data_IF_459683291195
#
_entry.id   IF_459683291195
#
_cell.length_a   1.000
_cell.length_b   1.000
_cell.length_c   1.000
_cell.angle_alpha   90.00
_cell.angle_beta   90.00
_cell.angle_gamma   90.00
#
_symmetry.space_group_name_H-M   'P 1'
#
loop_
_entity.id
_entity.type
_entity.pdbx_description
1 polymer ?
#
# COMPACT_ATOMS: atom_id res chain seq x y z
N UNK A 1 -32.19 -50.01 12.53
CA UNK A 1 -31.17 -48.71 12.82
C UNK A 1 -31.31 -48.54 11.41
N UNK A 2 -30.73 -46.93 11.36
CA UNK A 2 -30.28 -46.12 10.17
C UNK A 2 -28.78 -45.95 10.48
N UNK A 3 -28.70 -46.93 8.84
CA UNK A 3 -26.44 -46.83 8.91
C UNK A 3 -26.32 -45.01 8.96
N UNK A 4 -25.32 -44.64 9.52
CA UNK A 4 -25.05 -43.70 9.62
C UNK A 4 -23.79 -43.31 8.09
N UNK A 5 -24.38 -42.85 7.21
CA UNK A 5 -23.76 -43.29 5.58
C UNK A 5 -22.65 -41.81 6.29
N UNK A 6 -21.38 -42.28 6.25
CA UNK A 6 -20.31 -41.56 6.49
C UNK A 6 -20.41 -40.15 5.31
N UNK A 7 -20.37 -39.10 6.39
CA UNK A 7 -20.24 -37.67 5.30
C UNK A 7 -19.21 -37.54 4.79
N UNK A 8 -18.02 -37.92 4.79
CA UNK A 8 -17.07 -38.34 4.12
C UNK A 8 -16.88 -38.96 2.36
N UNK A 9 -17.78 -39.53 2.61
CA UNK A 9 -17.84 -40.50 1.48
C UNK A 9 -18.81 -39.39 0.55
N UNK A 10 -20.01 -38.25 0.65
CA UNK A 10 -20.84 -37.59 0.58
C UNK A 10 -20.14 -36.58 -0.43
N UNK A 11 -18.92 -36.17 0.16
CA UNK A 11 -18.01 -34.98 -0.44
C UNK A 11 -17.38 -35.39 -1.95
N UNK A 12 -17.11 -36.92 -1.75
CA UNK A 12 -16.06 -37.36 -2.66
C UNK A 12 -16.82 -37.71 -3.79
N UNK A 13 -18.00 -38.37 -3.69
CA UNK A 13 -19.57 -39.00 -4.71
C UNK A 13 -19.87 -37.70 -5.26
N UNK A 14 -19.77 -36.90 -4.55
CA UNK A 14 -20.25 -35.08 -5.66
C UNK A 14 -19.32 -34.04 -5.73
N UNK A 15 -18.06 -34.76 -6.15
CA UNK A 15 -16.76 -33.95 -6.49
C UNK A 15 -16.44 -33.16 -5.17
N UNK A 16 -17.22 -32.88 -4.62
CA UNK A 16 -17.04 -31.61 -3.47
C UNK A 16 -15.84 -31.39 -2.25
N UNK A 17 -14.53 -32.11 -2.83
CA UNK A 17 -13.24 -32.28 -2.34
C UNK A 17 -13.28 -30.70 -2.54
N UNK A 18 -13.14 -30.46 -0.88
CA UNK A 18 -12.48 -28.95 -0.20
C UNK A 18 -11.44 -28.39 -0.50
N UNK A 19 -11.58 -27.67 -1.84
CA UNK A 19 -10.10 -26.78 -1.49
C UNK A 19 -9.61 -25.91 -1.18
N UNK A 20 -9.04 -26.55 0.22
CA UNK A 20 -8.11 -25.79 1.14
C UNK A 20 -8.32 -24.80 1.79
N UNK A 21 -8.63 -25.08 3.04
CA UNK A 21 -8.80 -23.41 4.10
C UNK A 21 -7.87 -23.82 5.32
N UNK A 22 -6.49 -23.66 5.04
CA UNK A 22 -5.78 -24.09 6.01
C UNK A 22 -4.06 -22.97 5.60
N UNK A 23 -3.88 -22.22 6.49
CA UNK A 23 -3.99 -21.66 8.30
C UNK A 23 -3.98 -19.93 8.60
N UNK A 24 -4.65 -20.10 9.86
CA UNK A 24 -4.38 -18.54 10.36
C UNK A 24 -2.90 -19.11 11.00
N UNK A 25 -2.39 -18.34 10.49
CA UNK A 25 -0.75 -18.44 10.93
C UNK A 25 -0.33 -16.93 10.97
N UNK A 26 -0.57 -16.65 12.59
CA UNK A 26 0.38 -15.50 12.89
C UNK A 26 1.72 -15.72 12.46
N UNK A 27 2.64 -14.55 12.63
CA UNK A 27 4.09 -14.66 13.13
C UNK A 27 4.88 -14.95 10.93
N UNK A 28 3.93 -14.76 10.08
CA UNK A 28 4.54 -14.72 9.05
C UNK A 28 5.25 -13.37 8.41
N UNK A 29 6.17 -12.84 8.45
CA UNK A 29 6.80 -11.98 7.77
C UNK A 29 6.14 -11.74 6.53
N UNK A 30 5.63 -11.49 5.89
CA UNK A 30 5.29 -10.83 4.30
C UNK A 30 6.29 -10.36 3.52
N UNK A 31 7.36 -10.75 2.48
CA UNK A 31 8.10 -9.44 1.64
C UNK A 31 7.07 -8.40 1.51
N UNK A 32 7.36 -7.44 2.59
CA UNK A 32 6.57 -6.15 2.34
C UNK A 32 7.58 -5.25 1.56
N UNK A 33 6.85 -4.92 0.10
CA UNK A 33 7.69 -4.51 -0.85
C UNK A 33 6.95 -3.18 -0.92
N UNK A 34 8.10 -2.19 -0.77
CA UNK A 34 7.29 -0.43 -0.16
C UNK A 34 8.02 0.17 -1.81
N UNK A 35 7.02 0.80 -2.29
CA UNK A 35 7.49 1.63 -3.41
C UNK A 35 7.38 3.05 -3.04
N UNK A 36 8.47 3.91 -4.08
CA UNK A 36 8.98 5.37 -2.83
C UNK A 36 8.94 6.40 -3.72
N UNK A 37 8.15 7.49 -3.58
CA UNK A 37 8.71 8.70 -4.53
C UNK A 37 9.26 10.29 -3.73
N UNK A 38 10.20 10.37 -4.20
CA UNK A 38 10.19 12.15 -3.42
C UNK A 38 9.59 13.06 -4.60
N UNK A 39 8.31 13.33 -3.83
CA UNK A 39 8.33 15.17 -4.09
C UNK A 39 7.97 16.21 -3.66
N UNK A 40 8.09 17.71 -3.67
CA UNK A 40 7.86 19.02 -3.12
C UNK A 40 6.60 19.83 -3.65
N UNK A 41 6.25 20.34 -3.02
CA UNK A 41 5.12 21.45 -2.70
C UNK A 41 5.15 22.00 -1.91
N UNK A 42 5.21 23.73 -2.18
CA UNK A 42 5.78 24.43 -1.83
C UNK A 42 6.70 25.09 -1.00
N UNK A 43 8.24 24.02 -1.25
CA UNK A 43 8.98 23.69 -0.93
C UNK A 43 9.04 22.57 0.49
N UNK A 44 7.90 22.01 0.71
CA UNK A 44 8.01 21.19 1.62
C UNK A 44 8.54 19.69 0.43
N UNK A 45 8.73 19.05 1.45
CA UNK A 45 9.21 17.42 1.03
C UNK A 45 8.76 16.75 1.20
N UNK A 46 7.74 15.99 0.37
CA UNK A 46 6.91 15.21 0.74
C UNK A 46 7.15 13.82 -0.05
N UNK A 47 7.13 12.41 0.96
CA UNK A 47 7.23 11.60 0.63
C UNK A 47 5.72 10.46 0.39
N UNK A 48 5.78 10.32 -1.10
CA UNK A 48 4.67 9.17 -1.77
C UNK A 48 4.72 7.58 -1.30
N UNK A 49 4.34 6.98 -0.65
CA UNK A 49 4.93 5.70 -0.12
C UNK A 49 3.47 4.38 -0.79
N UNK A 50 3.60 3.59 -1.08
CA UNK A 50 2.93 2.33 -1.15
C UNK A 50 3.76 0.77 -0.27
N UNK A 51 2.65 0.60 0.31
CA UNK A 51 2.71 -1.07 0.91
C UNK A 51 2.17 -2.25 0.21
N UNK A 52 2.46 -3.23 -0.38
CA UNK A 52 2.34 -4.53 -0.69
C UNK A 52 2.66 -5.96 -0.33
N UNK A 53 2.40 -6.52 -0.69
CA UNK A 53 3.00 -8.03 -0.89
C UNK A 53 3.37 -8.18 -2.17
N UNK A 54 4.04 -9.43 -2.48
CA UNK A 54 4.64 -9.69 -3.89
C UNK A 54 3.69 -10.01 -4.69
N UNK A 55 2.27 -10.23 -4.31
CA UNK A 55 0.92 -10.44 -5.39
C UNK A 55 0.91 -9.66 -6.27
N UNK A 56 1.09 -9.94 -7.36
CA UNK A 56 0.67 -9.02 -8.74
C UNK A 56 1.81 -7.93 -8.73
N UNK A 57 3.07 -7.71 -8.42
CA UNK A 57 3.95 -7.05 -8.09
C UNK A 57 3.98 -6.04 -9.15
N UNK A 58 4.28 -6.15 -10.42
CA UNK A 58 4.43 -5.49 -11.51
C UNK A 58 3.28 -4.70 -11.81
N UNK A 59 2.09 -5.20 -11.87
CA UNK A 59 0.62 -4.54 -11.88
C UNK A 59 0.61 -3.34 -10.97
N UNK A 60 0.94 -3.55 -9.73
CA UNK A 60 1.27 -2.97 -8.80
C UNK A 60 2.25 -1.19 -8.66
N UNK A 61 3.08 -2.14 -9.29
CA UNK A 61 4.75 -1.09 -9.09
C UNK A 61 4.02 -0.28 -10.63
N UNK A 62 3.56 -0.71 -11.80
CA UNK A 62 2.88 0.47 -12.95
C UNK A 62 1.56 1.08 -12.38
N UNK A 63 1.23 0.84 -11.63
CA UNK A 63 -0.03 1.73 -10.87
C UNK A 63 0.15 3.03 -10.24
N UNK A 64 1.23 2.38 -9.11
CA UNK A 64 2.05 3.23 -8.21
C UNK A 64 2.94 4.57 -9.57
N UNK A 65 3.77 4.16 -10.11
CA UNK A 65 4.81 4.79 -11.18
C UNK A 65 3.55 5.56 -11.83
N UNK A 66 2.32 4.95 -11.98
CA UNK A 66 1.24 6.32 -13.35
C UNK A 66 0.93 7.15 -12.34
N UNK A 67 1.00 6.54 -11.01
CA UNK A 67 0.11 7.96 -10.34
C UNK A 67 1.26 8.85 -9.72
N UNK A 68 2.42 8.24 -9.41
CA UNK A 68 3.66 9.13 -9.30
C UNK A 68 3.81 10.07 -10.51
N UNK A 69 3.69 9.27 -11.80
CA UNK A 69 4.24 10.22 -12.61
C UNK A 69 2.64 11.42 -13.00
N UNK A 70 1.44 11.17 -12.67
CA UNK A 70 0.50 12.19 -12.62
C UNK A 70 1.20 13.85 -11.62
N UNK A 71 1.64 12.86 -10.18
CA UNK A 71 1.83 13.48 -8.72
C UNK A 71 3.35 14.60 -9.07
N UNK A 72 4.08 14.05 -9.89
CA UNK A 72 5.20 14.88 -10.39
C UNK A 72 4.75 15.84 -11.60
N UNK A 73 3.51 15.80 -12.22
CA UNK A 73 3.16 16.60 -13.22
C UNK A 73 2.74 17.92 -12.31
N UNK A 74 2.01 17.62 -11.41
CA UNK A 74 1.54 18.78 -10.45
C UNK A 74 2.52 19.85 -9.40
N UNK A 75 3.88 18.65 -8.95
CA UNK A 75 4.57 19.07 -8.15
C UNK A 75 5.49 20.19 -8.55
N UNK A 76 6.31 21.17 -7.41
CA UNK A 76 7.10 22.19 -8.14
C UNK A 76 8.24 21.80 -8.65
N UNK A 77 8.93 20.49 -8.28
CA UNK A 77 10.05 20.00 -8.67
C UNK A 77 10.15 18.24 -8.98
N UNK A 78 10.55 17.93 -10.32
CA UNK A 78 10.94 16.74 -10.54
C UNK A 78 11.82 15.75 -9.44
N UNK A 79 12.03 14.76 -8.91
CA UNK A 79 12.70 14.06 -8.43
C UNK A 79 12.97 12.75 -9.00
N UNK A 80 13.73 11.95 -8.48
CA UNK A 80 14.20 10.39 -8.98
C UNK A 80 13.17 9.73 -9.48
N UNK A 81 13.24 8.85 -10.24
CA UNK A 81 12.13 7.94 -10.49
C UNK A 81 11.72 6.92 -9.31
N UNK A 82 10.44 6.52 -9.24
CA UNK A 82 10.07 5.68 -8.13
C UNK A 82 10.51 4.59 -8.04
N UNK A 83 11.03 4.54 -6.72
CA UNK A 83 12.05 3.22 -6.37
C UNK A 83 11.02 2.60 -5.80
N UNK A 84 11.28 1.01 -5.93
CA UNK A 84 11.06 -0.32 -4.90
C UNK A 84 12.47 -0.73 -4.06
N UNK A 85 12.28 -0.81 -2.85
CA UNK A 85 12.73 -0.75 -1.91
C UNK A 85 12.19 -1.52 -0.60
N UNK A 86 13.06 -2.14 0.18
CA UNK A 86 12.86 -2.78 1.67
C UNK A 86 12.88 -1.77 2.58
N UNK A 87 11.82 -2.48 3.83
CA UNK A 87 12.19 -1.47 4.57
C UNK A 87 13.37 -0.75 5.47
N UNK A 88 14.63 -1.76 4.94
CA UNK A 88 15.87 -1.25 5.74
C UNK A 88 16.46 0.18 4.97
N UNK A 89 16.18 0.02 3.65
CA UNK A 89 16.65 1.36 2.54
C UNK A 89 15.40 2.13 3.45
N UNK A 90 14.24 2.40 3.27
CA UNK A 90 13.29 3.60 3.66
C UNK A 90 13.66 3.92 4.73
N UNK A 91 13.97 3.22 5.37
CA UNK A 91 14.27 3.72 6.97
C UNK A 91 15.55 4.49 7.02
N UNK A 92 16.95 3.52 5.61
CA UNK A 92 18.27 4.28 5.48
C UNK A 92 18.04 5.71 5.00
N UNK A 93 16.95 6.33 4.28
CA UNK A 93 16.86 7.19 4.30
C UNK A 93 17.63 8.63 4.83
N UNK A 94 18.10 9.64 4.40
CA UNK A 94 18.83 10.96 4.82
C UNK A 94 17.94 11.91 5.10
N UNK A 95 17.22 12.16 4.40
CA UNK A 95 16.37 13.17 4.24
C UNK A 95 14.84 12.72 5.32
N UNK A 96 14.46 13.66 5.73
CA UNK A 96 13.35 13.47 6.41
C UNK A 96 12.60 14.22 5.62
N UNK A 97 10.87 13.39 5.22
CA UNK A 97 9.94 14.39 4.94
C UNK A 97 9.00 15.53 5.97
N UNK A 98 8.51 16.57 5.36
CA UNK A 98 7.58 17.26 5.52
C UNK A 98 6.21 16.82 6.28
N UNK A 99 5.75 15.93 5.03
CA UNK A 99 4.55 15.39 4.87
C UNK A 99 4.89 13.50 4.26
N UNK A 100 3.76 12.71 4.55
CA UNK A 100 3.90 11.81 3.90
C UNK A 100 2.76 11.31 3.41
N UNK A 101 2.61 10.59 2.52
CA UNK A 101 0.86 10.16 1.82
C UNK A 101 1.65 8.55 1.87
N UNK A 102 0.09 7.74 2.12
CA UNK A 102 0.61 6.20 2.47
C UNK A 102 -0.51 5.63 1.85
N UNK A 103 -0.38 4.77 1.08
CA UNK A 103 -0.97 3.80 0.00
C UNK A 103 -0.87 2.07 0.50
N UNK A 104 -1.20 1.80 1.88
CA UNK A 104 -1.07 0.64 2.75
C UNK A 104 -2.58 -0.28 2.26
N UNK A 105 -2.43 -2.06 2.00
CA UNK A 105 -3.48 -2.51 2.36
C UNK A 105 -3.28 -2.92 3.87
N UNK A 106 -5.05 -3.21 4.00
CA UNK A 106 -5.87 -3.27 5.79
C UNK A 106 -4.67 -3.97 6.64
N UNK A 107 -3.84 -5.04 5.50
CA UNK A 107 -3.63 -6.32 6.50
C UNK A 107 -1.79 -5.68 6.56
N UNK A 108 -1.12 -4.39 6.16
CA UNK A 108 0.21 -4.42 6.37
C UNK A 108 -0.12 -3.19 6.70
N UNK A 109 1.24 -3.12 8.11
CA UNK A 109 1.08 -1.93 9.29
C UNK A 109 2.64 -0.96 8.83
N UNK A 110 2.76 0.01 8.97
CA UNK A 110 3.44 0.78 8.78
C UNK A 110 4.93 0.27 9.67
N UNK A 111 5.90 -0.41 10.03
CA UNK A 111 6.52 -0.72 10.78
C UNK A 111 6.96 0.70 11.55
N UNK A 112 6.47 0.65 13.07
CA UNK A 112 7.08 1.00 14.09
C UNK A 112 8.38 2.16 14.48
N UNK A 113 9.42 1.53 13.82
CA UNK A 113 10.44 2.20 13.41
C UNK A 113 10.48 3.50 12.34
N UNK A 114 9.72 3.56 11.10
CA UNK A 114 9.60 4.30 10.31
C UNK A 114 8.51 5.45 11.14
N UNK A 115 7.61 5.18 11.91
CA UNK A 115 6.98 6.33 12.83
C UNK A 115 7.56 7.00 13.66
N UNK A 116 8.43 6.30 14.51
CA UNK A 116 9.37 6.94 15.66
C UNK A 116 10.82 7.54 14.38
N UNK A 117 10.73 7.61 13.60
CA UNK A 117 12.08 8.20 12.83
C UNK A 117 11.55 9.56 11.71
N UNK A 118 10.08 9.40 11.24
CA UNK A 118 8.84 10.68 11.09
C UNK A 118 8.55 11.21 11.58
N UNK A 119 8.21 11.17 13.03
CA UNK A 119 7.54 11.60 14.40
C UNK A 119 7.50 12.73 13.95
N UNK A 120 8.05 13.95 13.51
CA UNK A 120 7.68 15.57 13.11
C UNK A 120 6.90 15.37 11.91
N UNK A 121 7.04 14.38 11.09
CA UNK A 121 6.28 14.62 9.48
C UNK A 121 4.82 14.32 9.85
N UNK A 122 4.55 14.72 9.12
CA UNK A 122 2.59 14.66 9.15
C UNK A 122 2.06 13.81 8.01
N UNK A 123 2.08 12.15 8.43
CA UNK A 123 1.59 10.92 7.62
C UNK A 123 0.08 10.74 7.67
N UNK A 124 -0.79 11.49 6.39
CA UNK A 124 -2.00 10.58 6.18
C UNK A 124 -2.09 9.29 5.39
N UNK A 125 -2.63 8.58 5.42
CA UNK A 125 -2.85 7.25 4.97
C UNK A 125 -4.28 7.60 4.01
N UNK A 126 -4.37 6.56 3.18
CA UNK A 126 -5.56 6.83 1.91
C UNK A 126 -6.27 5.58 2.30
N UNK A 127 -7.15 5.93 2.04
CA UNK A 127 -8.64 5.07 2.48
C UNK A 127 -8.58 3.38 1.54
N UNK A 128 -8.05 3.54 0.71
CA UNK A 128 -7.18 2.98 -0.61
C UNK A 128 -6.21 2.22 -0.94
N UNK A 129 -5.88 1.17 -1.45
CA UNK A 129 -4.62 0.63 -1.74
C UNK A 129 -4.49 0.28 -3.59
N UNK A 130 -3.36 0.01 -3.43
CA UNK A 130 -3.03 -0.40 -5.01
C UNK A 130 -3.49 -1.46 -5.16
N UNK A 131 -3.73 -2.51 -4.03
CA UNK A 131 -4.28 -3.89 -4.59
C UNK A 131 -6.14 -3.93 -5.03
N UNK A 132 -6.78 -2.85 -3.82
CA UNK A 132 -8.25 -2.73 -4.09
C UNK A 132 -8.50 -2.00 -4.94
N UNK A 133 -7.31 -0.79 -5.88
CA UNK A 133 -7.67 -0.47 -7.27
C UNK A 133 -7.25 -1.11 -8.30
N UNK A 134 -6.54 -1.86 -8.48
CA UNK A 134 -6.71 -2.87 -9.80
C UNK A 134 -7.86 -3.83 -9.37
N UNK A 135 -8.85 -4.15 -8.42
CA UNK A 135 -9.93 -4.91 -8.38
C UNK A 135 -10.69 -4.09 -8.60
N UNK A 136 -10.90 -2.75 -8.58
CA UNK A 136 -12.37 -1.67 -8.60
C UNK A 136 -11.25 -0.41 -8.54
N UNK A 137 -11.56 -0.35 -10.10
CA UNK A 137 -11.26 0.90 -10.70
C UNK A 137 -11.39 2.57 -9.90
N UNK A 138 -12.53 2.07 -9.42
CA UNK A 138 -13.52 3.25 -9.43
C UNK A 138 -13.18 3.86 -7.67
N UNK A 139 -12.32 2.70 -7.28
CA UNK A 139 -11.29 3.21 -5.80
C UNK A 139 -10.46 4.49 -6.26
N UNK A 140 -9.60 4.11 -7.69
CA UNK A 140 -9.04 5.59 -8.00
C UNK A 140 -9.67 6.83 -7.59
N UNK A 141 -11.09 6.90 -7.95
CA UNK A 141 -11.62 8.21 -7.25
C UNK A 141 -11.24 8.72 -5.52
N UNK A 142 -11.67 7.43 -4.99
CA UNK A 142 -11.09 7.66 -3.67
C UNK A 142 -9.59 7.83 -3.03
N UNK A 143 -8.52 7.75 -3.86
CA UNK A 143 -7.39 8.26 -3.87
C UNK A 143 -7.00 9.50 -4.74
N UNK A 144 -7.93 10.01 -5.17
CA UNK A 144 -7.88 11.30 -6.04
C UNK A 144 -8.23 12.36 -4.58
N UNK A 145 -9.37 12.14 -4.16
CA UNK A 145 -10.38 12.80 -3.25
C UNK A 145 -8.77 12.85 -2.05
N UNK A 146 -8.20 11.76 -1.68
CA UNK A 146 -7.28 11.73 -0.56
C UNK A 146 -5.86 12.51 -1.11
N UNK A 147 -5.59 12.58 -2.49
CA UNK A 147 -4.04 13.13 -2.58
C UNK A 147 -4.75 14.94 -2.90
N UNK A 148 -6.24 15.12 -3.02
CA UNK A 148 -6.40 16.78 -3.08
C UNK A 148 -6.83 17.33 -1.64
N UNK A 149 -7.06 16.42 -0.50
CA UNK A 149 -7.45 16.52 1.08
C UNK A 149 -6.06 16.88 1.43
N UNK A 150 -4.61 15.41 0.75
CA UNK A 150 -3.22 16.14 1.53
C UNK A 150 -2.56 16.94 0.79
N UNK A 151 -2.62 17.58 -0.42
CA UNK A 151 -2.50 18.82 -0.78
C UNK A 151 -2.77 19.70 -0.28
N UNK A 152 -4.25 20.12 -0.53
CA UNK A 152 -4.21 21.26 0.21
C UNK A 152 -4.07 21.80 1.77
N UNK A 153 -4.05 20.10 2.44
CA UNK A 153 -3.67 20.64 4.07
C UNK A 153 -2.19 20.80 3.59
N UNK A 154 -0.92 20.61 2.69
CA UNK A 154 0.09 21.05 2.59
C UNK A 154 0.23 22.73 2.53
N UNK A 155 -0.90 22.92 1.59
CA UNK A 155 -0.91 24.67 0.93
C UNK A 155 -1.43 25.45 1.94
N UNK A 156 -1.90 24.79 2.98
CA UNK A 156 -2.96 25.10 3.92
C UNK A 156 -1.81 25.56 5.42
N UNK A 157 -0.89 24.62 5.56
CA UNK A 157 0.45 25.43 6.69
C UNK A 157 1.45 26.13 6.11
N UNK A 158 0.66 27.54 6.08
CA UNK A 158 1.65 28.70 5.66
C UNK A 158 1.70 29.55 7.11
#
# INVERSE_FOLDING_TARGET
>A
MIDKIESSLIFEELGLNPIWKERLNDNNLKNEIYFYQELIFEKNLVFFIALTDDKEELGKQKLFQNICNYLISISDKKIDKCTRCDLSDLVALKRKPNFVLLLADKNLSLGDSLLKKWDLSDISSSKTSLTEMIKKPMSKEILWHDIQSFINKIYSKK
#
